data_IF_615794494757
#
_entry.id   IF_615794494757
#
_cell.length_a   1.000
_cell.length_b   1.000
_cell.length_c   1.000
_cell.angle_alpha   90.00
_cell.angle_beta   90.00
_cell.angle_gamma   90.00
#
_symmetry.space_group_name_H-M   'P 1'
#
loop_
_entity.id
_entity.type
_entity.pdbx_description
1 polymer ?
#
# COMPACT_ATOMS: atom_id res chain seq x y z
N UNK A 1 46.13 13.25 70.35
CA UNK A 1 46.07 13.37 68.52
C UNK A 1 44.55 12.94 68.12
N UNK A 2 43.49 13.51 68.01
CA UNK A 2 42.15 13.22 67.22
C UNK A 2 42.22 13.15 65.84
N UNK A 3 41.09 12.08 65.49
CA UNK A 3 40.44 11.53 64.42
C UNK A 3 41.03 12.19 62.94
N UNK A 4 41.48 10.90 62.71
CA UNK A 4 41.61 10.44 60.57
C UNK A 4 40.73 10.55 59.92
N UNK A 5 39.99 11.74 59.56
CA UNK A 5 38.53 11.71 58.42
C UNK A 5 38.84 10.51 57.68
N UNK A 6 37.17 9.71 57.07
CA UNK A 6 37.54 8.83 56.51
C UNK A 6 36.49 9.25 55.29
N UNK A 7 36.44 10.17 54.20
CA UNK A 7 35.62 11.12 53.46
C UNK A 7 34.93 9.95 52.71
N UNK A 8 32.98 9.75 52.86
CA UNK A 8 32.38 8.65 52.03
C UNK A 8 32.77 8.14 50.74
N UNK A 9 32.75 6.50 51.08
CA UNK A 9 31.97 5.91 49.82
C UNK A 9 31.06 7.06 48.38
N UNK A 10 31.93 7.67 47.40
CA UNK A 10 31.12 7.93 46.93
C UNK A 10 31.43 7.24 44.66
N UNK A 11 31.28 6.19 45.19
CA UNK A 11 31.83 5.81 43.69
C UNK A 11 30.71 4.42 43.43
N UNK A 12 29.55 4.16 42.94
CA UNK A 12 28.47 3.09 42.83
C UNK A 12 28.29 2.92 41.92
N UNK A 13 29.40 2.22 41.11
CA UNK A 13 29.44 1.54 39.71
C UNK A 13 30.06 0.29 39.96
N UNK A 14 29.10 -0.62 40.65
CA UNK A 14 28.98 -2.26 40.47
C UNK A 14 29.17 -2.79 39.15
N UNK A 15 29.90 -3.80 39.09
CA UNK A 15 30.42 -4.20 37.79
C UNK A 15 29.19 -4.64 37.06
N UNK A 16 28.86 -3.89 36.03
CA UNK A 16 27.93 -3.87 35.22
C UNK A 16 28.42 -5.11 33.90
N UNK A 17 27.31 -6.44 34.23
CA UNK A 17 27.59 -7.24 33.51
C UNK A 17 27.09 -7.05 32.47
N UNK A 18 28.32 -6.80 31.72
CA UNK A 18 27.75 -6.88 29.92
C UNK A 18 27.51 -7.95 29.40
N UNK A 19 25.91 -8.15 29.97
CA UNK A 19 25.74 -9.72 29.27
C UNK A 19 25.92 -10.01 27.79
N UNK A 20 26.88 -10.38 27.70
CA UNK A 20 27.30 -11.07 26.01
C UNK A 20 25.98 -12.52 26.04
N UNK A 21 24.98 -12.36 26.02
CA UNK A 21 24.04 -13.41 25.87
C UNK A 21 22.61 -12.77 26.04
N UNK A 22 22.12 -12.76 24.52
CA UNK A 22 20.64 -13.05 23.88
C UNK A 22 19.90 -11.89 24.23
N UNK A 23 19.57 -10.48 24.41
CA UNK A 23 19.00 -9.65 24.88
C UNK A 23 18.46 -8.54 24.04
N UNK A 24 18.19 -9.10 22.58
CA UNK A 24 17.99 -8.21 21.28
C UNK A 24 16.71 -9.35 19.89
N UNK A 25 16.07 -9.96 21.66
CA UNK A 25 15.11 -10.10 20.59
C UNK A 25 13.99 -8.93 19.97
N UNK A 26 13.77 -8.62 19.15
CA UNK A 26 12.74 -7.23 18.80
C UNK A 26 11.76 -7.79 19.27
N UNK A 27 10.77 -6.60 20.00
CA UNK A 27 9.57 -7.08 20.56
C UNK A 27 8.80 -8.13 20.00
N UNK A 28 8.75 -8.93 20.24
CA UNK A 28 7.54 -9.91 19.24
C UNK A 28 6.10 -9.52 19.67
N UNK A 29 5.82 -8.40 19.18
CA UNK A 29 4.39 -8.26 19.02
C UNK A 29 3.08 -9.25 19.12
N UNK A 30 2.68 -9.42 19.96
CA UNK A 30 1.71 -11.12 19.82
C UNK A 30 0.82 -11.00 18.51
N UNK A 31 1.40 -11.70 17.66
CA UNK A 31 0.28 -11.99 16.68
C UNK A 31 -0.85 -12.55 16.59
N UNK A 32 -1.06 -13.26 17.42
CA UNK A 32 -2.22 -14.22 18.03
C UNK A 32 -3.18 -13.33 18.84
N UNK A 33 -4.44 -13.31 18.70
CA UNK A 33 -5.65 -12.53 19.19
C UNK A 33 -5.11 -12.82 20.78
N UNK A 34 -5.08 -14.31 21.03
CA UNK A 34 -4.72 -14.58 22.45
C UNK A 34 -3.60 -13.93 23.52
N UNK A 35 -2.63 -13.70 22.39
CA UNK A 35 -1.45 -12.96 23.05
C UNK A 35 -1.51 -11.43 23.33
N UNK A 36 -2.26 -10.51 22.22
CA UNK A 36 -2.71 -9.55 22.27
C UNK A 36 -4.06 -9.55 23.75
N UNK A 37 -4.97 -9.92 23.77
CA UNK A 37 -5.91 -10.25 25.16
C UNK A 37 -5.00 -10.54 26.22
N UNK A 38 -3.77 -11.61 26.81
CA UNK A 38 -2.97 -11.50 27.59
C UNK A 38 -2.49 -10.41 27.73
N UNK A 39 -1.70 -9.54 26.71
CA UNK A 39 -1.18 -8.16 26.96
C UNK A 39 -1.83 -7.08 27.27
N UNK A 40 -3.52 -7.16 27.05
CA UNK A 40 -4.20 -6.40 27.02
C UNK A 40 -4.43 -6.60 28.80
N UNK A 41 -4.63 -7.62 29.19
CA UNK A 41 -4.81 -8.10 30.72
C UNK A 41 -3.72 -7.93 31.47
N UNK A 42 -2.58 -7.77 31.00
CA UNK A 42 -0.94 -7.68 31.46
C UNK A 42 -1.04 -5.98 32.02
N UNK A 43 -1.91 -5.26 31.41
CA UNK A 43 -1.55 -3.69 31.19
C UNK A 43 -0.36 -2.93 30.02
N UNK A 44 -0.37 -4.10 29.26
CA UNK A 44 1.43 -3.53 28.03
C UNK A 44 0.89 -3.23 27.25
N UNK A 45 -0.21 -3.01 26.63
CA UNK A 45 -0.92 -2.85 25.56
C UNK A 45 -2.11 -1.44 25.82
N UNK A 46 -1.48 -0.30 25.26
CA UNK A 46 -2.78 1.08 25.13
C UNK A 46 -3.76 0.65 24.31
N UNK A 47 -4.71 1.13 24.44
CA UNK A 47 -6.27 1.10 24.01
C UNK A 47 -6.83 2.56 23.55
N UNK A 48 -6.82 2.75 22.59
CA UNK A 48 -7.23 3.82 21.66
C UNK A 48 -8.68 3.97 21.16
N UNK A 49 -9.12 4.68 20.90
CA UNK A 49 -10.44 4.68 20.33
C UNK A 49 -9.96 5.30 18.77
N UNK A 50 -9.99 4.45 17.69
CA UNK A 50 -9.87 5.19 16.37
C UNK A 50 -10.72 6.31 15.93
N UNK A 51 -10.23 7.53 15.60
CA UNK A 51 -11.18 8.67 15.16
C UNK A 51 -11.98 7.97 13.99
N UNK A 52 -13.20 8.63 14.19
CA UNK A 52 -14.69 8.26 13.25
C UNK A 52 -15.19 6.87 13.89
N UNK A 53 -14.47 5.72 14.99
CA UNK A 53 -14.93 4.77 14.93
C UNK A 53 -16.36 4.25 15.32
N UNK A 54 -16.93 3.46 14.72
CA UNK A 54 -18.57 3.39 14.84
C UNK A 54 -19.45 3.58 14.66
N UNK A 55 -18.99 4.17 12.91
CA UNK A 55 -20.12 4.97 12.08
C UNK A 55 -19.70 4.21 10.77
N UNK A 56 -21.02 4.98 10.05
CA UNK A 56 -20.82 4.43 8.37
C UNK A 56 -21.07 5.38 7.08
N UNK A 57 -19.95 6.39 7.40
CA UNK A 57 -19.82 8.04 6.52
C UNK A 57 -19.76 7.59 5.56
N UNK A 58 -20.68 8.60 4.70
CA UNK A 58 -20.86 8.24 3.07
C UNK A 58 -19.51 8.55 2.13
N UNK A 59 -19.43 7.89 1.22
CA UNK A 59 -18.53 7.88 0.36
C UNK A 59 -18.06 9.34 -0.33
N UNK A 60 -19.43 10.39 -0.11
CA UNK A 60 -19.22 11.58 -0.33
C UNK A 60 -18.94 12.44 0.67
N UNK A 61 -18.58 11.85 1.86
CA UNK A 61 -18.68 13.10 2.77
C UNK A 61 -16.84 13.15 3.30
N UNK A 62 -16.29 12.82 2.23
CA UNK A 62 -14.61 13.64 2.19
C UNK A 62 -14.54 14.11 1.21
N UNK A 63 -14.27 15.60 1.03
CA UNK A 63 -13.80 16.57 -0.04
C UNK A 63 -12.39 15.99 -0.41
N UNK A 64 -12.15 16.39 -1.83
CA UNK A 64 -11.15 15.89 -2.64
C UNK A 64 -9.96 15.96 -2.13
N UNK A 65 -9.62 16.96 -0.99
CA UNK A 65 -8.61 17.10 -0.30
C UNK A 65 -8.77 16.88 0.73
N UNK A 66 -7.88 17.01 1.99
CA UNK A 66 -7.74 16.60 3.19
C UNK A 66 -8.13 17.92 3.25
N UNK A 67 -8.90 18.59 4.27
CA UNK A 67 -9.48 19.61 4.98
C UNK A 67 -7.93 20.86 5.77
N UNK A 68 -7.07 20.10 6.12
CA UNK A 68 -5.99 20.37 6.91
C UNK A 68 -5.35 21.22 6.09
N UNK A 69 -5.22 20.43 4.46
CA UNK A 69 -3.99 21.07 3.12
C UNK A 69 -4.86 21.61 2.81
N UNK A 70 -6.04 21.92 2.39
CA UNK A 70 -6.64 23.52 2.25
C UNK A 70 -6.69 24.28 3.06
N UNK A 71 -6.70 24.20 4.37
CA UNK A 71 -6.39 25.38 5.28
C UNK A 71 -5.07 25.91 5.48
N UNK A 72 -4.62 24.85 5.01
CA UNK A 72 -2.38 25.69 4.89
C UNK A 72 -2.43 26.09 3.38
N UNK A 73 -3.24 25.68 2.22
CA UNK A 73 -2.72 26.02 0.98
C UNK A 73 -3.57 27.47 0.70
N UNK A 74 -2.93 28.60 0.50
CA UNK A 74 -3.09 29.87 0.34
C UNK A 74 -3.80 30.24 -1.34
N UNK A 75 -3.21 29.13 -2.30
CA UNK A 75 -3.84 28.91 -3.58
C UNK A 75 -4.59 27.49 -3.88
N UNK A 76 -6.00 27.28 -4.37
CA UNK A 76 -6.70 26.34 -4.28
C UNK A 76 -6.20 25.64 -5.78
N UNK A 77 -5.00 24.79 -5.61
CA UNK A 77 -4.23 24.05 -6.85
C UNK A 77 -5.49 23.01 -7.10
N UNK A 78 -5.16 22.69 -8.71
CA UNK A 78 -5.41 22.38 -9.69
C UNK A 78 -6.39 20.71 -9.18
N UNK A 79 -7.50 20.21 -8.89
CA UNK A 79 -7.76 19.06 -8.86
C UNK A 79 -7.71 18.06 -9.65
N UNK A 80 -6.68 16.98 -9.27
CA UNK A 80 -6.95 16.16 -10.82
C UNK A 80 -8.17 15.60 -10.79
N UNK A 81 -8.44 15.13 -12.22
CA UNK A 81 -9.43 14.38 -12.79
C UNK A 81 -9.40 13.05 -12.48
N UNK A 82 -10.24 12.63 -13.00
CA UNK A 82 -10.15 10.89 -13.67
C UNK A 82 -9.35 11.33 -14.93
N UNK A 83 -8.74 9.84 -15.25
CA UNK A 83 -7.72 9.63 -16.64
C UNK A 83 -8.47 9.07 -17.52
N UNK A 84 -8.38 9.43 -18.47
CA UNK A 84 -8.61 8.92 -20.40
C UNK A 84 -9.38 7.54 -19.96
N UNK A 85 -8.20 7.00 -19.23
CA UNK A 85 -7.87 5.56 -19.94
C UNK A 85 -8.84 4.91 -18.55
N UNK A 86 -9.12 5.10 -17.13
CA UNK A 86 -9.84 5.16 -16.11
C UNK A 86 -11.28 4.84 -16.88
N UNK A 87 -12.13 6.20 -17.67
CA UNK A 87 -13.02 6.45 -18.12
C UNK A 87 -13.76 5.29 -18.98
N UNK A 88 -12.31 5.22 -20.24
CA UNK A 88 -12.37 3.92 -21.10
C UNK A 88 -12.63 2.74 -20.61
N UNK A 89 -12.26 2.31 -19.25
CA UNK A 89 -12.49 1.06 -19.00
C UNK A 89 -13.72 1.06 -18.28
N UNK A 90 -13.66 1.73 -17.87
CA UNK A 90 -15.06 1.70 -16.82
C UNK A 90 -16.58 1.32 -18.06
N UNK A 91 -16.43 2.49 -18.93
CA UNK A 91 -17.26 1.99 -20.50
C UNK A 91 -17.28 0.86 -21.18
N UNK A 92 -15.88 0.45 -21.51
CA UNK A 92 -15.77 -1.46 -22.05
C UNK A 92 -16.38 -2.34 -21.04
N UNK A 93 -16.15 -1.70 -19.98
CA UNK A 93 -16.39 -2.91 -18.92
C UNK A 93 -17.99 -3.50 -18.99
N UNK A 94 -18.68 -1.90 -19.02
CA UNK A 94 -20.01 -2.08 -18.54
C UNK A 94 -20.72 -2.89 -19.92
N UNK A 95 -20.03 -2.25 -21.10
CA UNK A 95 -20.38 -2.70 -22.14
C UNK A 95 -20.58 -3.71 -22.65
N UNK A 96 -19.06 -4.85 -22.52
CA UNK A 96 -19.07 -6.13 -22.00
C UNK A 96 -19.87 -7.18 -20.78
N UNK A 97 -20.74 -6.60 -20.16
CA UNK A 97 -21.70 -6.72 -18.86
C UNK A 97 -23.53 -6.51 -19.07
N UNK A 98 -22.95 -5.60 -20.40
CA UNK A 98 -24.12 -5.30 -21.28
C UNK A 98 -25.72 -4.58 -20.32
N UNK A 99 -24.45 -3.90 -19.36
CA UNK A 99 -25.40 -3.06 -18.35
C UNK A 99 -26.01 -1.61 -18.86
N UNK A 100 -26.88 -0.66 -18.40
CA UNK A 100 -27.07 0.31 -18.66
C UNK A 100 -26.39 1.36 -17.43
N UNK A 101 -25.97 2.33 -17.83
CA UNK A 101 -24.92 3.48 -16.73
C UNK A 101 -25.87 3.46 -15.54
N UNK A 102 -27.64 3.71 -15.59
CA UNK A 102 -28.35 3.72 -14.30
C UNK A 102 -28.74 2.14 -13.55
N UNK A 103 -28.34 0.89 -14.15
CA UNK A 103 -28.32 -0.64 -13.64
C UNK A 103 -27.29 -0.86 -13.11
N UNK A 104 -25.82 0.07 -13.85
CA UNK A 104 -24.82 -0.11 -12.78
C UNK A 104 -24.36 0.84 -11.96
N UNK A 105 -25.48 2.02 -11.81
CA UNK A 105 -25.73 3.09 -10.58
C UNK A 105 -26.17 2.08 -9.41
N UNK A 106 -26.89 1.97 -9.95
CA UNK A 106 -28.27 1.22 -8.76
C UNK A 106 -27.46 -0.07 -7.82
N UNK A 107 -26.76 -0.71 -8.98
CA UNK A 107 -25.91 -1.66 -8.21
C UNK A 107 -24.71 -1.56 -7.49
N UNK A 108 -24.09 -0.22 -7.74
CA UNK A 108 -23.40 0.20 -7.06
C UNK A 108 -23.89 1.13 -5.48
N UNK A 109 -25.13 1.66 -5.75
CA UNK A 109 -26.00 2.69 -4.71
C UNK A 109 -24.98 3.59 -5.02
N UNK A 110 -25.02 3.98 -6.20
CA UNK A 110 -24.87 5.64 -6.51
C UNK A 110 -25.90 6.27 -7.66
N UNK A 111 -25.27 7.78 -7.67
CA UNK A 111 -26.50 8.38 -8.67
C UNK A 111 -25.65 7.96 -10.22
N UNK A 112 -26.95 7.75 -11.15
CA UNK A 112 -26.33 7.55 -12.30
C UNK A 112 -25.41 8.75 -12.85
N UNK A 113 -26.23 10.09 -12.40
CA UNK A 113 -25.10 11.35 -12.83
C UNK A 113 -23.36 10.58 -12.27
N UNK A 114 -23.20 10.28 -11.51
CA UNK A 114 -21.97 10.10 -10.99
C UNK A 114 -21.12 9.26 -12.12
N UNK A 115 -21.56 7.81 -12.40
CA UNK A 115 -21.59 7.36 -13.33
C UNK A 115 -21.05 7.61 -14.46
N UNK A 116 -22.08 8.71 -15.09
CA UNK A 116 -21.92 9.54 -15.78
C UNK A 116 -20.51 10.64 -16.26
N UNK A 117 -20.57 11.17 -14.81
CA UNK A 117 -19.41 12.02 -14.88
C UNK A 117 -17.75 11.17 -14.90
N UNK A 118 -17.66 10.00 -14.33
CA UNK A 118 -16.80 9.16 -14.27
C UNK A 118 -16.15 8.69 -15.70
N UNK A 119 -17.28 8.28 -16.52
CA UNK A 119 -17.30 7.89 -17.99
C UNK A 119 -16.82 8.59 -18.41
N UNK A 120 -17.27 10.04 -18.43
CA UNK A 120 -16.52 11.29 -19.38
C UNK A 120 -15.08 12.32 -18.86
N UNK A 121 -14.50 11.07 -17.40
CA UNK A 121 -13.72 11.74 -17.22
C UNK A 121 -13.62 13.41 -16.39
N UNK A 122 -15.03 13.68 -16.20
CA UNK A 122 -15.13 15.24 -15.35
C UNK A 122 -15.14 14.60 -13.61
N UNK A 123 -15.32 13.59 -13.29
CA UNK A 123 -15.31 13.35 -11.83
C UNK A 123 -14.13 13.71 -10.77
N UNK A 124 -13.89 13.58 -9.77
CA UNK A 124 -12.70 13.60 -8.71
C UNK A 124 -12.47 12.10 -8.96
N UNK A 125 -12.13 11.61 -9.05
CA UNK A 125 -11.39 9.67 -8.05
C UNK A 125 -11.32 9.57 -6.90
N UNK A 126 -12.59 8.88 -6.50
CA UNK A 126 -12.67 8.58 -5.04
C UNK A 126 -12.28 7.34 -5.05
N UNK A 127 -11.30 6.70 -4.36
CA UNK A 127 -11.12 4.95 -4.07
C UNK A 127 -12.27 4.22 -3.76
N UNK A 128 -13.52 5.00 -2.59
CA UNK A 128 -14.14 3.78 -2.48
C UNK A 128 -15.40 3.57 -3.30
N UNK A 129 -15.73 4.86 -4.91
CA UNK A 129 -16.59 4.70 -5.77
C UNK A 129 -15.82 3.45 -6.82
N UNK A 130 -14.29 3.68 -7.06
CA UNK A 130 -13.55 3.27 -7.78
C UNK A 130 -13.50 1.73 -7.20
N UNK A 131 -14.34 1.25 -5.99
CA UNK A 131 -13.37 -0.13 -5.40
C UNK A 131 -15.04 -0.66 -5.50
N UNK A 132 -16.49 -0.05 -5.95
CA UNK A 132 -17.51 -0.78 -6.00
C UNK A 132 -17.24 -0.67 -7.14
N UNK A 133 -16.98 -0.22 -8.09
CA UNK A 133 -16.96 -0.19 -9.82
C UNK A 133 -16.40 -1.43 -9.87
N UNK A 134 -14.96 -1.98 -9.75
CA UNK A 134 -14.31 -3.44 -9.96
C UNK A 134 -15.05 -4.03 -9.29
N UNK A 135 -15.74 -4.06 -7.67
CA UNK A 135 -16.35 -5.02 -7.48
C UNK A 135 -17.37 -5.60 -8.41
N UNK A 136 -18.33 -4.82 -9.08
CA UNK A 136 -19.56 -4.44 -9.70
C UNK A 136 -19.24 -4.98 -11.19
N UNK A 137 -18.58 -4.65 -11.86
CA UNK A 137 -17.83 -4.44 -13.58
C UNK A 137 -16.89 -6.32 -12.88
N UNK A 138 -16.38 -6.55 -12.50
CA UNK A 138 -15.52 -7.77 -11.76
C UNK A 138 -13.87 -7.67 -12.67
N UNK A 139 -13.34 -6.77 -12.95
CA UNK A 139 -12.36 -6.22 -13.75
C UNK A 139 -11.62 -5.18 -12.61
N UNK A 140 -10.25 -5.13 -12.61
CA UNK A 140 -9.13 -4.38 -12.21
C UNK A 140 -9.15 -3.11 -13.60
N UNK A 141 -9.29 -1.90 -12.56
CA UNK A 141 -9.97 -0.80 -13.34
C UNK A 141 -8.12 -0.36 -13.33
N UNK A 142 -7.82 0.73 -14.29
CA UNK A 142 -5.99 1.23 -14.35
C UNK A 142 -6.12 2.46 -12.85
N UNK A 143 -5.62 2.16 -12.08
CA UNK A 143 -5.91 3.07 -11.08
C UNK A 143 -4.94 4.60 -11.60
N UNK A 144 -5.82 5.67 -11.27
CA UNK A 144 -5.18 6.94 -11.58
C UNK A 144 -3.73 7.77 -10.66
N UNK A 145 -2.82 7.63 -11.26
CA UNK A 145 -1.57 7.83 -10.72
C UNK A 145 -0.51 7.14 -10.28
N UNK A 146 -1.10 5.80 -10.89
CA UNK A 146 -0.16 4.45 -10.94
C UNK A 146 0.42 4.25 -12.54
N UNK A 147 1.35 5.50 -13.49
CA UNK A 147 1.86 4.82 -14.53
C UNK A 147 2.69 3.50 -13.69
N UNK A 148 2.58 2.07 -14.22
CA UNK A 148 3.67 0.85 -14.01
C UNK A 148 5.40 1.79 -14.23
N UNK A 149 5.94 1.62 -13.56
CA UNK A 149 7.04 2.31 -13.90
C UNK A 149 7.61 1.17 -15.27
N UNK A 150 8.28 1.53 -16.16
CA UNK A 150 8.77 0.31 -17.51
C UNK A 150 9.82 -0.19 -16.51
N UNK A 151 9.69 -1.57 -16.90
CA UNK A 151 10.20 -2.58 -16.50
C UNK A 151 12.17 -2.04 -16.74
N UNK A 152 13.02 -1.96 -15.74
CA UNK A 152 14.37 -1.48 -16.04
C UNK A 152 14.51 -2.27 -16.53
N UNK A 153 15.20 -2.16 -18.49
CA UNK A 153 16.06 -2.50 -19.07
C UNK A 153 17.33 -3.41 -18.31
N UNK A 154 17.72 -4.63 -17.87
CA UNK A 154 19.29 -4.19 -17.58
C UNK A 154 19.74 -3.68 -18.25
N UNK A 155 20.77 -3.23 -17.17
CA UNK A 155 22.19 -2.97 -18.08
C UNK A 155 22.46 -4.19 -18.37
N UNK A 156 23.01 -4.05 -19.83
CA UNK A 156 24.17 -4.99 -20.28
C UNK A 156 25.78 -4.58 -19.65
N UNK A 157 26.35 -5.42 -19.55
CA UNK A 157 28.27 -4.94 -18.97
C UNK A 157 28.58 -6.59 -18.75
N UNK A 158 29.13 -6.70 -19.66
CA UNK A 158 30.68 -7.43 -19.84
C UNK A 158 30.59 -9.22 -19.21
N UNK A 159 31.11 -10.11 -20.08
CA UNK A 159 32.33 -10.60 -19.55
C UNK A 159 31.95 -12.40 -19.20
N UNK A 160 32.09 -13.10 -19.69
CA UNK A 160 33.48 -14.44 -19.35
C UNK A 160 32.68 -15.65 -19.13
N UNK A 161 32.59 -16.41 -20.34
CA UNK A 161 32.88 -17.85 -19.74
C UNK A 161 32.56 -18.95 -20.89
N UNK A 162 34.02 -19.24 -21.16
CA UNK A 162 34.81 -20.56 -21.69
C UNK A 162 33.77 -21.15 -22.92
N UNK A 163 34.68 -21.41 -23.97
CA UNK A 163 34.40 -22.30 -25.22
C UNK A 163 34.78 -23.57 -24.75
N UNK A 164 34.06 -24.51 -25.33
CA UNK A 164 34.01 -26.16 -25.01
C UNK A 164 32.99 -26.87 -25.97
N UNK A 165 33.73 -27.33 -27.36
CA UNK A 165 33.35 -28.36 -27.60
C UNK A 165 32.23 -28.39 -28.77
N UNK A 166 32.93 -27.95 -29.91
CA UNK A 166 32.14 -28.80 -31.13
C UNK A 166 31.95 -29.81 -31.53
N UNK A 167 30.78 -30.43 -32.04
CA UNK A 167 30.46 -31.51 -32.31
C UNK A 167 29.48 -31.06 -33.35
N UNK A 168 30.02 -31.30 -35.15
CA UNK A 168 29.45 -31.19 -36.07
C UNK A 168 28.53 -32.98 -36.67
N UNK A 169 28.00 -32.73 -36.23
CA UNK A 169 26.68 -34.09 -37.39
C UNK A 169 26.20 -33.33 -38.38
N UNK A 170 26.60 -33.17 -39.69
CA UNK A 170 25.94 -33.21 -40.94
C UNK A 170 26.06 -34.70 -41.64
N UNK A 171 24.57 -34.82 -41.79
CA UNK A 171 23.52 -36.05 -41.95
C UNK A 171 24.34 -37.31 -43.06
N UNK A 172 23.80 -38.31 -43.33
CA UNK A 172 24.37 -39.25 -44.00
C UNK A 172 23.99 -39.77 -45.74
N UNK A 173 24.94 -40.38 -46.00
CA UNK A 173 24.90 -40.37 -47.26
C UNK A 173 24.46 -40.83 -48.83
N UNK A 174 24.46 -40.09 -49.37
CA UNK A 174 24.14 -40.49 -51.51
C UNK A 174 25.36 -40.45 -52.54
N UNK A 175 25.83 -41.93 -52.30
CA UNK A 175 26.09 -42.70 -53.54
C UNK A 175 26.74 -42.12 -54.92
N UNK A 176 27.90 -42.35 -55.16
CA UNK A 176 28.47 -43.25 -56.36
C UNK A 176 29.60 -44.36 -56.19
#
# INVERSE_FOLDING_TARGET
MPQQYNPGSGQDWGAVNVGKGTLGAKSSKPKTARGIDMAKAAGLVATEKKYGAGGNKSAHSHGALSAKKLEEADDVGKIARVDKSLSKAIMQARTAKKMTQKELATAINEKPQVVAEYESGKAIPNPQIISKLERKLGCKLPRPGKSKAPPKAGAGGTAGKSAGNGVNRGGPPKRR
#
